data_IF_161898683996
#
_entry.id   IF_161898683996
#
_cell.length_a   1.000
_cell.length_b   1.000
_cell.length_c   1.000
_cell.angle_alpha   90.00
_cell.angle_beta   90.00
_cell.angle_gamma   90.00
#
_symmetry.space_group_name_H-M   'P 1'
#
loop_
_entity.id
_entity.type
_entity.pdbx_description
1 polymer ?
#
# COMPACT_ATOMS: atom_id res chain seq x y z
N UNK A 1 -10.30 -7.27 -14.47
CA UNK A 1 -10.70 -7.19 -12.94
C UNK A 1 -10.02 -8.26 -12.38
N UNK A 2 -9.63 -8.13 -11.00
CA UNK A 2 -9.14 -9.38 -10.15
C UNK A 2 -10.36 -9.45 -9.28
N UNK A 3 -10.89 -9.95 -9.03
CA UNK A 3 -12.11 -10.34 -7.75
C UNK A 3 -11.24 -10.96 -6.52
N UNK A 4 -10.08 -9.97 -6.13
CA UNK A 4 -9.51 -10.35 -4.74
C UNK A 4 -9.16 -8.91 -4.26
N UNK A 5 -9.10 -9.03 -2.55
CA UNK A 5 -8.60 -7.89 -2.02
C UNK A 5 -7.43 -7.22 -2.76
N UNK A 6 -7.18 -5.95 -2.84
CA UNK A 6 -6.20 -5.55 -3.37
C UNK A 6 -6.02 -4.15 -2.53
N UNK A 7 -4.75 -3.87 -2.39
CA UNK A 7 -4.10 -2.24 -2.29
C UNK A 7 -3.77 -2.04 -3.22
N UNK A 8 -2.62 -0.44 -3.25
CA UNK A 8 -1.48 0.23 -3.90
C UNK A 8 -0.84 0.53 -2.79
N UNK A 9 0.77 0.50 -2.55
CA UNK A 9 1.60 0.67 -1.79
C UNK A 9 2.18 1.68 -2.43
N UNK A 10 2.57 3.14 -1.77
CA UNK A 10 3.67 4.12 -2.43
C UNK A 10 3.96 4.52 -0.93
N UNK A 11 5.49 4.65 -1.37
CA UNK A 11 6.53 5.34 -0.45
C UNK A 11 5.77 6.73 -0.34
N UNK A 12 5.99 7.19 0.87
CA UNK A 12 5.99 9.08 1.24
C UNK A 12 6.20 9.63 0.18
N UNK A 13 7.75 9.81 0.02
CA UNK A 13 8.45 10.29 -0.90
C UNK A 13 8.86 10.45 -2.13
N UNK A 14 7.76 9.35 -3.03
CA UNK A 14 6.85 9.41 -4.14
C UNK A 14 5.88 10.01 -4.76
N UNK A 15 5.33 10.73 -3.46
CA UNK A 15 3.63 10.93 -3.38
C UNK A 15 3.92 12.71 -3.82
N UNK A 16 3.30 13.77 -4.01
CA UNK A 16 2.09 13.14 -5.04
C UNK A 16 2.33 12.19 -6.33
N UNK A 17 1.89 11.45 -6.85
CA UNK A 17 1.24 10.43 -7.62
C UNK A 17 0.00 10.32 -8.55
N UNK A 18 -0.18 10.61 -9.39
CA UNK A 18 -1.74 10.49 -10.48
C UNK A 18 -2.28 8.97 -10.27
N UNK A 19 -1.38 7.73 -10.21
CA UNK A 19 -1.89 7.11 -9.66
C UNK A 19 -2.11 6.11 -8.32
N UNK A 20 -1.61 7.20 -7.27
CA UNK A 20 -2.43 6.80 -6.19
C UNK A 20 -3.87 7.30 -6.09
N UNK A 21 -4.07 8.64 -6.90
CA UNK A 21 -5.21 9.33 -7.09
C UNK A 21 -5.90 8.48 -7.31
N UNK A 22 -6.14 7.83 -8.71
CA UNK A 22 -6.53 7.20 -9.57
C UNK A 22 -7.12 5.68 -9.04
N UNK A 23 -6.00 5.28 -7.70
CA UNK A 23 -6.37 3.83 -7.28
C UNK A 23 -7.65 4.26 -6.22
N UNK A 24 -7.50 5.34 -5.56
CA UNK A 24 -8.47 5.93 -4.29
C UNK A 24 -9.72 6.01 -5.03
N UNK A 25 -9.77 6.97 -6.62
CA UNK A 25 -10.97 6.81 -6.80
C UNK A 25 -11.71 5.29 -7.40
N UNK A 26 -10.54 4.43 -7.78
CA UNK A 26 -11.62 2.86 -8.05
C UNK A 26 -11.66 2.45 -7.10
N UNK A 27 -11.44 2.84 -5.13
CA UNK A 27 -12.30 2.38 -4.36
C UNK A 27 -10.94 0.86 -4.05
N UNK A 28 -10.03 1.02 -5.11
CA UNK A 28 -8.43 0.34 -4.42
C UNK A 28 -7.83 1.07 -3.10
N UNK A 29 -7.57 0.56 -1.77
CA UNK A 29 -6.77 1.85 -0.88
C UNK A 29 -5.46 1.97 -1.23
N UNK A 30 -5.28 3.02 -0.53
CA UNK A 30 -3.75 3.52 -0.89
C UNK A 30 -2.98 3.02 0.60
N UNK A 31 -2.46 2.48 0.57
CA UNK A 31 -1.14 2.46 1.55
C UNK A 31 0.12 2.96 1.88
N UNK A 32 0.27 4.06 2.34
CA UNK A 32 1.49 4.80 2.52
C UNK A 32 2.60 4.15 3.65
N UNK A 33 4.13 4.00 2.65
CA UNK A 33 5.09 3.78 3.87
C UNK A 33 6.05 4.87 4.08
N UNK A 34 6.29 5.84 5.67
CA UNK A 34 6.68 6.79 5.62
C UNK A 34 8.05 6.57 5.44
N UNK A 35 8.67 7.64 5.05
CA UNK A 35 10.63 7.87 4.91
C UNK A 35 10.89 6.85 3.83
N UNK A 36 9.97 6.72 2.93
CA UNK A 36 10.47 5.96 1.82
C UNK A 36 9.98 6.57 0.65
N UNK A 37 11.31 6.17 -0.31
CA UNK A 37 10.64 7.05 -2.04
C UNK A 37 9.83 5.79 -2.68
N UNK A 38 10.17 5.37 -3.70
CA UNK A 38 9.93 3.94 -4.61
C UNK A 38 11.30 2.59 -4.28
N UNK A 39 11.94 2.38 -3.55
CA UNK A 39 12.70 1.51 -2.94
C UNK A 39 12.31 1.23 -1.20
N UNK A 40 10.79 1.23 -1.06
CA UNK A 40 10.67 1.00 0.15
C UNK A 40 10.90 -0.35 0.88
N UNK A 41 11.30 -1.73 0.13
CA UNK A 41 11.78 -2.58 0.73
C UNK A 41 13.41 -2.54 1.14
N UNK A 42 13.64 -1.51 0.04
CA UNK A 42 15.71 -0.91 1.02
C UNK A 42 15.47 0.24 2.04
N UNK A 43 14.54 1.18 1.53
CA UNK A 43 14.18 2.41 2.77
C UNK A 43 13.78 2.10 4.11
N UNK A 44 12.73 1.66 4.09
CA UNK A 44 11.85 1.48 5.37
C UNK A 44 11.59 -0.18 5.22
N UNK A 45 12.09 -1.55 5.36
CA UNK A 45 11.65 -2.34 5.34
C UNK A 45 10.69 -2.81 6.60
N UNK A 46 10.82 -2.26 7.42
CA UNK A 46 9.79 -2.69 8.46
C UNK A 46 8.62 -2.12 8.48
N UNK A 47 8.73 -0.92 7.94
CA UNK A 47 7.38 -0.37 7.89
C UNK A 47 6.53 -1.21 6.56
N UNK A 48 7.34 -1.18 5.54
CA UNK A 48 6.98 -1.98 4.56
C UNK A 48 6.26 -3.58 4.92
N UNK A 49 7.06 -4.06 5.76
CA UNK A 49 6.53 -5.31 6.30
C UNK A 49 5.40 -5.27 7.13
N UNK A 50 5.68 -4.14 8.32
CA UNK A 50 4.20 -4.58 8.85
C UNK A 50 3.15 -3.98 8.13
N UNK A 51 3.06 -2.95 7.23
CA UNK A 51 1.50 -2.58 6.64
C UNK A 51 1.21 -3.86 5.33
N UNK A 52 2.09 -4.57 4.90
CA UNK A 52 1.51 -5.77 4.10
C UNK A 52 1.25 -7.03 5.28
N UNK A 53 1.83 -7.22 6.69
CA UNK A 53 1.16 -8.13 7.65
C UNK A 53 -0.25 -7.68 7.94
N UNK A 54 -0.63 -5.96 8.14
CA UNK A 54 -1.97 -5.23 8.56
C UNK A 54 -2.76 -5.80 7.59
N UNK A 55 -2.25 -6.00 6.16
CA UNK A 55 -3.62 -6.04 5.16
C UNK A 55 -4.08 -7.47 4.99
N UNK A 56 -2.85 -8.47 4.98
CA UNK A 56 -2.75 -9.33 5.04
C UNK A 56 -3.93 -10.14 6.30
N UNK A 57 -3.74 -9.61 7.03
CA UNK A 57 -4.73 -9.64 8.39
C UNK A 57 -5.97 -9.54 8.97
N UNK A 58 -6.20 -7.80 8.21
CA UNK A 58 -7.47 -7.40 8.07
C UNK A 58 -8.08 -8.22 7.02
N UNK A 59 -7.71 -9.20 5.94
CA UNK A 59 -8.38 -9.96 4.99
C UNK A 59 -8.55 -11.60 5.20
N UNK A 60 -8.02 -11.87 6.17
CA UNK A 60 -8.39 -13.14 7.33
C UNK A 60 -9.42 -12.95 8.32
N UNK A 61 -9.60 -11.43 8.59
CA UNK A 61 -10.65 -11.12 9.57
C UNK A 61 -12.01 -11.06 8.87
N UNK A 62 -11.91 -10.44 8.04
CA UNK A 62 -13.44 -10.56 6.63
C UNK A 62 -13.95 -11.87 5.98
N UNK A 63 -13.25 -12.97 6.11
CA UNK A 63 -13.22 -14.36 5.66
C UNK A 63 -13.99 -15.41 6.68
#
# INVERSE_FOLDING_TARGET
>A
HLSCPKALVYGEDSLPAQEATDSEAAGIPLLVIPQAGHSMAWENPSALACTLADFYSAIEAEA
#
